data_IF_398022435879
#
_entry.id   IF_398022435879
#
_cell.length_a   1.000
_cell.length_b   1.000
_cell.length_c   1.000
_cell.angle_alpha   90.00
_cell.angle_beta   90.00
_cell.angle_gamma   90.00
#
_symmetry.space_group_name_H-M   'P 1'
#
loop_
_entity.id
_entity.type
_entity.pdbx_description
1 polymer ?
#
# COMPACT_ATOMS: atom_id res chain seq x y z
N UNK A 1 -16.42 -35.51 -28.86
CA UNK A 1 -15.67 -35.28 -27.90
C UNK A 1 -14.87 -34.09 -27.92
N UNK A 2 -14.00 -34.24 -28.87
CA UNK A 2 -12.97 -33.12 -29.29
C UNK A 2 -13.46 -31.97 -29.03
N UNK A 3 -14.43 -31.65 -30.46
CA UNK A 3 -15.10 -30.37 -30.24
C UNK A 3 -15.25 -29.65 -28.80
N UNK A 4 -16.29 -30.54 -27.79
CA UNK A 4 -16.78 -30.08 -26.79
C UNK A 4 -15.63 -29.82 -25.98
N UNK A 5 -14.22 -30.72 -25.67
CA UNK A 5 -13.50 -30.69 -25.11
C UNK A 5 -12.46 -29.62 -25.37
N UNK A 6 -12.69 -28.97 -26.51
CA UNK A 6 -12.00 -27.85 -26.97
C UNK A 6 -12.28 -26.34 -26.60
N UNK A 7 -13.58 -26.36 -26.43
CA UNK A 7 -14.07 -25.84 -25.86
C UNK A 7 -13.96 -25.31 -24.45
N UNK A 8 -14.30 -26.18 -23.69
CA UNK A 8 -14.73 -26.02 -22.44
C UNK A 8 -12.83 -25.94 -22.10
N UNK A 9 -11.94 -26.36 -22.52
CA UNK A 9 -10.69 -25.88 -22.13
C UNK A 9 -10.44 -24.79 -22.39
N UNK A 10 -11.11 -23.86 -23.40
CA UNK A 10 -11.15 -22.76 -23.77
C UNK A 10 -11.45 -21.87 -22.39
N UNK A 11 -12.57 -21.93 -22.14
CA UNK A 11 -13.20 -21.36 -21.04
C UNK A 11 -13.10 -21.70 -19.76
N UNK A 12 -12.14 -22.89 -19.32
CA UNK A 12 -11.43 -22.64 -18.20
C UNK A 12 -9.93 -21.98 -18.22
N UNK A 13 -9.28 -22.10 -19.29
CA UNK A 13 -7.84 -20.99 -19.40
C UNK A 13 -8.40 -19.51 -19.17
N UNK A 14 -9.52 -19.37 -19.81
CA UNK A 14 -9.79 -17.67 -19.95
C UNK A 14 -10.32 -17.51 -18.56
N UNK A 15 -11.31 -18.27 -17.81
CA UNK A 15 -11.67 -18.27 -16.35
C UNK A 15 -10.13 -17.84 -15.26
N UNK A 16 -9.39 -19.02 -15.84
CA UNK A 16 -8.08 -18.95 -14.89
C UNK A 16 -7.25 -18.25 -15.07
N UNK A 17 -7.22 -17.29 -15.86
CA UNK A 17 -6.26 -15.91 -16.35
C UNK A 17 -6.98 -14.18 -16.02
N UNK A 18 -8.01 -14.82 -15.63
CA UNK A 18 -9.02 -13.85 -15.33
C UNK A 18 -9.00 -13.79 -13.99
N UNK A 19 -8.78 -14.86 -13.00
CA UNK A 19 -8.47 -14.92 -11.66
C UNK A 19 -7.22 -15.01 -10.95
N UNK A 20 -6.33 -15.30 -11.70
CA UNK A 20 -4.80 -14.73 -11.93
C UNK A 20 -4.84 -13.56 -11.64
N UNK A 21 -5.12 -12.63 -12.84
CA UNK A 21 -5.06 -11.22 -13.01
C UNK A 21 -5.38 -10.56 -11.71
N UNK A 22 -6.52 -10.89 -11.25
CA UNK A 22 -7.26 -10.77 -9.86
C UNK A 22 -6.71 -10.84 -8.77
N UNK A 23 -5.93 -11.77 -8.40
CA UNK A 23 -5.19 -12.10 -7.24
C UNK A 23 -3.91 -11.53 -7.31
N UNK A 24 -3.22 -11.34 -8.65
CA UNK A 24 -2.06 -10.29 -8.77
C UNK A 24 -2.29 -9.05 -8.47
N UNK A 25 -3.32 -8.39 -8.88
CA UNK A 25 -3.25 -7.19 -9.05
C UNK A 25 -3.85 -7.17 -7.30
N UNK A 26 -4.78 -7.85 -7.04
CA UNK A 26 -5.24 -7.22 -4.96
C UNK A 26 -3.55 -7.23 -4.18
N UNK A 27 -2.79 -8.73 -4.97
CA UNK A 27 -1.83 -8.80 -4.04
C UNK A 27 -0.79 -7.31 -4.10
N UNK A 28 -0.23 -7.23 -5.61
CA UNK A 28 0.29 -5.69 -5.38
C UNK A 28 -0.37 -4.64 -4.97
N UNK A 29 -1.59 -4.39 -4.90
CA UNK A 29 -2.30 -3.29 -3.98
C UNK A 29 -2.07 -3.51 -2.82
N UNK A 30 -2.12 -4.48 -2.23
CA UNK A 30 -2.20 -5.27 -0.90
C UNK A 30 -0.60 -4.71 -0.34
N UNK A 31 0.50 -4.52 -0.87
CA UNK A 31 1.57 -4.64 -0.92
C UNK A 31 2.23 -3.46 -0.77
N UNK A 32 1.56 -2.65 -1.67
CA UNK A 32 1.27 -0.99 -2.28
C UNK A 32 0.89 -0.12 -0.69
N UNK A 33 -0.48 -0.75 -0.71
CA UNK A 33 -1.02 -0.30 1.06
C UNK A 33 -0.01 -0.38 1.98
N UNK A 34 0.42 -1.40 2.08
CA UNK A 34 1.08 -2.25 3.70
C UNK A 34 2.60 -1.46 3.53
N UNK A 35 2.86 -1.02 2.25
CA UNK A 35 4.10 -0.24 2.18
C UNK A 35 3.91 1.03 2.81
N UNK A 36 2.96 1.72 2.21
CA UNK A 36 2.82 3.16 2.47
C UNK A 36 2.45 2.73 4.09
N UNK A 37 1.89 2.32 4.60
CA UNK A 37 1.46 2.07 6.15
C UNK A 37 2.66 1.93 6.53
N UNK A 38 3.72 1.02 6.81
CA UNK A 38 4.82 1.32 7.18
C UNK A 38 5.70 2.52 7.29
N UNK A 39 5.37 3.32 5.82
CA UNK A 39 6.38 4.14 5.59
C UNK A 39 5.66 5.43 6.62
N UNK A 40 4.42 5.43 6.75
CA UNK A 40 4.09 6.40 7.61
C UNK A 40 4.29 5.94 8.89
N UNK A 41 3.72 4.98 9.51
CA UNK A 41 4.05 4.77 10.94
C UNK A 41 5.57 4.89 11.40
N UNK A 42 6.61 4.66 10.74
CA UNK A 42 7.75 4.60 10.42
C UNK A 42 8.37 6.36 10.76
N UNK A 43 7.57 7.04 9.72
CA UNK A 43 7.71 8.84 9.50
C UNK A 43 7.07 9.35 10.78
N UNK A 44 5.64 8.73 11.19
CA UNK A 44 5.62 9.37 12.58
C UNK A 44 6.17 9.24 13.62
N UNK A 45 7.10 7.56 14.08
CA UNK A 45 8.12 7.37 15.13
C UNK A 45 9.21 8.44 14.96
N UNK A 46 9.76 9.05 13.94
CA UNK A 46 10.73 9.95 13.72
C UNK A 46 10.25 11.22 14.21
N UNK A 47 9.22 11.54 13.35
CA UNK A 47 8.40 12.61 13.89
C UNK A 47 8.60 13.07 15.48
N UNK A 48 7.63 12.27 16.19
CA UNK A 48 7.47 11.66 17.68
C UNK A 48 8.97 12.28 17.86
N UNK A 49 9.90 11.79 17.69
CA UNK A 49 11.48 11.49 18.01
C UNK A 49 12.01 13.24 18.00
N UNK A 50 12.05 13.77 17.12
CA UNK A 50 12.21 15.30 16.06
C UNK A 50 11.48 16.29 17.19
N UNK A 51 10.11 15.99 17.36
CA UNK A 51 9.35 16.51 18.01
C UNK A 51 10.08 16.89 19.48
N UNK A 52 10.35 15.73 20.24
CA UNK A 52 10.75 15.25 21.70
C UNK A 52 12.43 16.17 22.11
N UNK A 53 12.60 16.42 20.77
CA UNK A 53 13.84 17.15 20.55
C UNK A 53 14.01 18.61 20.23
N UNK A 54 12.73 19.35 20.72
CA UNK A 54 12.32 20.64 20.73
C UNK A 54 12.29 20.80 19.07
N UNK A 55 12.20 20.53 17.97
CA UNK A 55 11.88 20.86 16.59
C UNK A 55 10.54 21.11 16.09
N UNK A 56 10.68 22.72 15.34
CA UNK A 56 9.24 22.88 14.86
C UNK A 56 8.61 22.03 14.05
N UNK A 57 7.09 22.27 14.31
CA UNK A 57 6.34 21.16 12.96
C UNK A 57 6.25 21.34 11.72
N UNK A 58 7.50 22.73 11.36
CA UNK A 58 7.71 23.04 10.07
C UNK A 58 9.25 22.35 9.76
N UNK A 59 9.79 22.28 10.35
CA UNK A 59 11.05 21.10 10.89
C UNK A 59 10.74 19.55 10.56
N UNK A 60 10.08 19.51 10.90
CA UNK A 60 9.58 17.79 11.68
C UNK A 60 9.02 17.69 9.81
N UNK A 61 8.40 18.29 9.39
CA UNK A 61 7.50 18.43 7.73
C UNK A 61 8.22 18.05 6.90
N UNK A 62 9.71 19.02 6.45
CA UNK A 62 10.50 18.85 6.11
C UNK A 62 11.27 18.03 6.21
N UNK A 63 12.11 17.87 7.59
CA UNK A 63 12.65 16.34 7.74
C UNK A 63 12.36 14.81 7.32
N UNK A 64 10.50 15.05 7.73
CA UNK A 64 10.06 13.62 7.33
C UNK A 64 9.55 13.34 5.91
N UNK A 65 9.40 14.40 5.26
CA UNK A 65 8.59 14.75 4.19
C UNK A 65 6.70 14.31 4.56
N UNK A 66 6.92 14.25 5.69
CA UNK A 66 5.14 14.24 6.07
C UNK A 66 4.32 15.79 5.54
N UNK A 67 2.79 15.72 5.56
CA UNK A 67 2.02 16.30 5.07
C UNK A 67 1.28 16.78 6.80
N UNK A 68 0.90 18.12 6.78
CA UNK A 68 0.35 18.56 8.58
C UNK A 68 -0.79 17.12 9.02
N UNK A 69 -1.63 16.87 7.52
CA UNK A 69 -2.75 15.51 8.02
C UNK A 69 -2.23 14.33 8.96
N UNK A 70 -1.07 14.48 8.43
CA UNK A 70 -0.12 12.87 8.45
C UNK A 70 0.30 13.13 9.58
N UNK A 71 0.66 14.25 10.47
CA UNK A 71 0.91 14.52 11.81
C UNK A 71 0.03 15.07 12.51
N UNK A 72 -1.24 15.03 12.72
CA UNK A 72 -2.06 15.45 13.21
C UNK A 72 -1.98 14.54 14.31
N UNK A 73 -1.91 12.94 14.18
CA UNK A 73 -2.08 12.13 15.62
C UNK A 73 -0.59 12.56 16.46
N UNK A 74 0.10 12.95 16.08
CA UNK A 74 0.74 13.96 17.52
C UNK A 74 0.71 14.87 17.48
N UNK A 75 -0.28 15.46 17.47
CA UNK A 75 -1.12 17.16 17.92
C UNK A 75 -1.87 16.90 19.04
N UNK A 76 -2.42 15.75 19.31
CA UNK A 76 -3.72 15.07 20.05
C UNK A 76 -2.86 15.14 21.57
#
# INVERSE_FOLDING_TARGET
SGLYGSYVEGEEKGMAKGIAKGIAKGRAEGRAEGRAEGELSKGLTIARNLLSMGMSWSQIMQATGLTEEELKPLQA
#
